data_IF_082605693903
#
_entry.id   IF_082605693903
#
_cell.length_a   1.000
_cell.length_b   1.000
_cell.length_c   1.000
_cell.angle_alpha   90.00
_cell.angle_beta   90.00
_cell.angle_gamma   90.00
#
_symmetry.space_group_name_H-M   'P 1'
#
loop_
_entity.id
_entity.type
_entity.pdbx_description
1 polymer ?
#
# COMPACT_ATOMS: atom_id res chain seq x y z
N UNK A 1 -16.26 8.66 -0.68
CA UNK A 1 -15.55 7.92 -2.00
C UNK A 1 -16.92 7.82 -2.77
N UNK A 2 -16.56 8.00 -4.55
CA UNK A 2 -17.41 7.66 -5.57
C UNK A 2 -16.64 6.72 -6.48
N UNK A 3 -16.89 5.52 -6.50
CA UNK A 3 -16.20 4.39 -7.26
C UNK A 3 -17.27 4.23 -8.72
N UNK A 4 -16.42 4.06 -9.39
CA UNK A 4 -16.66 3.47 -11.44
C UNK A 4 -17.37 2.43 -10.98
N UNK A 5 -18.17 1.86 -11.20
CA UNK A 5 -19.03 0.29 -11.54
C UNK A 5 -18.17 -0.76 -11.99
N UNK A 6 -17.63 0.03 -13.52
CA UNK A 6 -16.44 -1.16 -14.19
C UNK A 6 -15.22 -1.28 -13.61
N UNK A 7 -15.09 -0.38 -12.65
CA UNK A 7 -13.52 -0.63 -12.05
C UNK A 7 -13.47 -1.52 -10.82
N UNK A 8 -12.28 -2.33 -10.17
CA UNK A 8 -12.56 -2.90 -8.86
C UNK A 8 -12.70 -2.04 -7.87
N UNK A 9 -13.99 -2.83 -7.76
CA UNK A 9 -14.23 -1.64 -6.03
C UNK A 9 -13.80 -2.37 -5.00
N UNK A 10 -13.30 -1.21 -4.66
CA UNK A 10 -12.45 -1.09 -3.25
C UNK A 10 -13.62 -1.16 -2.08
N UNK A 11 -13.73 -2.35 -1.22
CA UNK A 11 -14.82 -2.70 -0.05
C UNK A 11 -14.11 -2.03 0.66
N UNK A 12 -12.69 -2.27 0.98
CA UNK A 12 -12.16 -1.54 2.93
C UNK A 12 -11.37 -0.60 2.29
N UNK A 13 -11.80 0.48 2.94
CA UNK A 13 -11.07 1.74 2.60
C UNK A 13 -10.95 2.38 4.07
N UNK A 14 -10.70 1.59 5.20
CA UNK A 14 -10.26 2.17 6.48
C UNK A 14 -9.12 2.89 6.87
N UNK A 15 -8.51 2.48 5.92
CA UNK A 15 -6.77 3.08 6.02
C UNK A 15 -6.58 4.28 5.45
N UNK A 16 -7.78 4.85 4.59
CA UNK A 16 -7.87 6.12 3.96
C UNK A 16 -8.73 7.30 5.07
N UNK A 17 -7.86 8.38 5.81
CA UNK A 17 -8.55 8.85 6.90
C UNK A 17 -9.02 8.02 8.12
N UNK A 18 -9.93 9.15 8.88
CA UNK A 18 -10.85 8.76 10.02
C UNK A 18 -11.34 7.56 9.66
N UNK A 19 -11.41 6.56 8.39
CA UNK A 19 -12.63 6.32 7.56
C UNK A 19 -13.63 7.23 6.53
N UNK A 20 -13.21 6.55 5.23
CA UNK A 20 -14.31 7.83 4.62
C UNK A 20 -15.47 7.31 4.55
N UNK A 21 -16.66 8.28 5.16
CA UNK A 21 -17.99 8.06 5.64
C UNK A 21 -18.90 7.15 4.75
N UNK A 22 -18.61 7.68 3.63
CA UNK A 22 -19.81 6.76 2.87
C UNK A 22 -19.06 6.20 1.53
N UNK A 23 -19.54 5.38 1.10
CA UNK A 23 -18.50 4.57 -0.40
C UNK A 23 -19.77 4.51 -1.51
N UNK A 24 -19.95 5.14 -2.72
CA UNK A 24 -20.99 5.27 -3.30
C UNK A 24 -20.50 4.33 -4.89
N UNK A 25 -21.20 3.68 -4.86
CA UNK A 25 -20.42 3.49 -6.51
C UNK A 25 -21.68 4.18 -7.45
N UNK A 26 -21.39 4.49 -8.27
CA UNK A 26 -22.36 5.63 -9.34
C UNK A 26 -21.71 5.04 -10.69
N UNK A 27 -21.54 5.38 -11.46
CA UNK A 27 -21.51 5.79 -13.03
C UNK A 27 -20.63 7.24 -13.00
N UNK A 28 -19.63 7.48 -13.43
CA UNK A 28 -18.92 8.68 -13.92
C UNK A 28 -18.71 8.84 -15.26
N UNK A 29 -19.92 9.52 -15.77
CA UNK A 29 -20.18 10.23 -17.23
C UNK A 29 -18.88 11.04 -17.76
N UNK A 30 -18.64 10.96 -19.12
CA UNK A 30 -17.63 11.39 -20.05
C UNK A 30 -16.13 11.10 -19.01
N UNK A 31 -16.19 9.87 -18.65
CA UNK A 31 -15.40 9.59 -17.84
C UNK A 31 -13.89 9.20 -19.27
N UNK A 32 -12.55 9.76 -19.14
CA UNK A 32 -11.79 9.27 -19.17
C UNK A 32 -10.53 9.78 -18.43
N UNK A 33 -9.32 9.27 -18.36
CA UNK A 33 -8.21 9.14 -18.11
C UNK A 33 -7.08 8.49 -18.52
N UNK A 34 -6.30 9.04 -19.01
CA UNK A 34 -4.94 9.36 -20.20
C UNK A 34 -3.89 9.91 -20.09
N UNK A 35 -2.70 9.05 -19.38
CA UNK A 35 -1.83 9.51 -19.21
C UNK A 35 -0.79 9.61 -20.52
N UNK A 36 -0.06 11.00 -20.77
CA UNK A 36 0.68 11.28 -21.94
C UNK A 36 1.91 10.93 -21.60
N UNK A 37 2.96 11.29 -22.59
CA UNK A 37 4.52 11.83 -22.20
C UNK A 37 4.68 12.77 -21.66
N UNK A 38 3.48 13.77 -22.05
CA UNK A 38 3.71 15.17 -21.80
C UNK A 38 2.71 15.74 -20.86
N UNK A 39 1.83 14.86 -19.60
CA UNK A 39 0.86 15.08 -18.96
C UNK A 39 -0.33 14.30 -18.82
N UNK A 40 -1.50 14.68 -18.45
CA UNK A 40 -2.68 13.91 -18.19
C UNK A 40 -3.61 14.95 -19.04
N UNK A 41 -4.43 14.14 -19.64
CA UNK A 41 -6.22 14.28 -19.68
C UNK A 41 -7.12 13.33 -19.17
N UNK A 42 -8.05 14.45 -18.00
CA UNK A 42 -8.71 13.48 -17.45
C UNK A 42 -10.23 14.29 -17.42
N UNK A 43 -11.38 13.81 -17.84
CA UNK A 43 -12.70 14.55 -17.33
C UNK A 43 -13.65 12.91 -16.40
N UNK A 44 -14.07 13.86 -15.51
CA UNK A 44 -15.54 12.45 -15.42
C UNK A 44 -17.05 13.77 -14.79
N UNK A 45 -17.52 13.35 -14.89
CA UNK A 45 -19.17 13.75 -13.89
C UNK A 45 -20.02 12.97 -13.26
N UNK A 46 -20.75 13.29 -12.40
CA UNK A 46 -20.79 12.40 -11.52
C UNK A 46 -22.17 13.49 -10.33
N UNK A 47 -23.39 12.70 -10.13
CA UNK A 47 -23.81 13.42 -9.01
C UNK A 47 -23.26 12.99 -7.40
N UNK A 48 -23.33 13.78 -7.20
CA UNK A 48 -23.03 13.54 -5.42
C UNK A 48 -24.25 12.96 -4.61
N UNK A 49 -23.81 12.09 -3.75
CA UNK A 49 -24.90 12.26 -2.25
C UNK A 49 -25.94 12.70 -2.38
N UNK A 50 -25.60 14.29 -2.41
CA UNK A 50 -26.70 15.09 -1.47
C UNK A 50 -27.48 15.84 -3.58
N UNK A 51 -27.38 15.24 -4.02
CA UNK A 51 -27.90 15.63 -5.69
C UNK A 51 -27.06 16.86 -6.46
N UNK A 52 -25.73 17.22 -6.40
CA UNK A 52 -24.92 17.95 -6.49
C UNK A 52 -24.22 17.55 -7.69
N UNK A 53 -24.50 18.14 -8.75
CA UNK A 53 -23.12 17.59 -10.30
C UNK A 53 -22.29 18.24 -10.15
N UNK A 54 -21.31 17.19 -10.38
CA UNK A 54 -19.93 17.08 -10.22
C UNK A 54 -19.26 17.23 -11.64
N UNK A 55 -18.62 18.05 -11.80
CA UNK A 55 -17.81 17.91 -13.17
C UNK A 55 -16.09 18.64 -12.95
N UNK A 56 -15.16 17.94 -13.19
CA UNK A 56 -14.36 17.70 -13.32
C UNK A 56 -13.31 17.62 -15.09
N UNK A 57 -12.67 18.73 -15.23
CA UNK A 57 -12.15 18.40 -16.70
C UNK A 57 -10.57 18.85 -16.34
N UNK A 58 -9.10 18.47 -16.59
CA UNK A 58 -8.14 18.69 -16.84
C UNK A 58 -7.43 18.06 -18.00
N UNK A 59 -6.78 19.19 -18.96
CA UNK A 59 -6.25 18.86 -19.58
C UNK A 59 -4.70 19.50 -19.95
N UNK A 60 -3.55 18.66 -19.72
CA UNK A 60 -1.90 19.47 -19.66
C UNK A 60 -2.10 19.29 -21.80
N UNK A 61 -1.76 20.54 -22.07
CA UNK A 61 -1.23 20.76 -23.44
C UNK A 61 0.04 20.97 -23.87
N UNK A 62 1.53 21.05 -22.32
CA UNK A 62 2.37 21.20 -22.84
C UNK A 62 3.25 20.11 -23.42
N UNK A 63 4.03 20.45 -24.54
CA UNK A 63 4.97 19.37 -25.43
C UNK A 63 5.95 19.23 -24.28
N UNK A 64 6.44 19.75 -23.53
CA UNK A 64 7.41 19.27 -22.56
C UNK A 64 7.08 17.68 -21.57
N UNK A 65 8.26 16.83 -22.05
CA UNK A 65 7.73 15.82 -20.93
C UNK A 65 7.77 16.24 -19.62
N UNK A 66 7.14 14.97 -19.36
CA UNK A 66 6.98 15.16 -17.68
C UNK A 66 7.96 13.87 -16.80
N UNK A 67 8.46 13.90 -16.04
CA UNK A 67 9.15 13.72 -14.97
C UNK A 67 8.86 12.88 -13.68
N UNK A 68 8.19 11.65 -14.21
CA UNK A 68 7.15 10.92 -13.14
C UNK A 68 8.36 10.11 -12.00
N UNK A 69 8.11 10.03 -11.04
CA UNK A 69 8.40 9.04 -10.17
C UNK A 69 8.12 8.02 -9.65
N UNK A 70 8.81 7.03 -8.33
CA UNK A 70 7.80 5.62 -7.80
C UNK A 70 8.04 6.75 -6.41
N UNK A 71 6.94 6.37 -6.07
CA UNK A 71 6.54 6.70 -4.29
C UNK A 71 5.50 5.17 -3.61
N UNK A 72 6.17 5.07 -2.07
CA UNK A 72 4.96 4.72 -1.33
C UNK A 72 3.95 5.63 -0.70
N UNK A 73 2.28 5.20 -1.50
CA UNK A 73 1.51 6.49 -1.04
C UNK A 73 1.45 6.36 0.76
N UNK A 74 0.87 7.83 1.33
CA UNK A 74 1.07 7.66 2.78
C UNK A 74 -0.06 7.80 3.23
N UNK A 75 -0.99 6.64 2.09
CA UNK A 75 -2.74 6.30 2.72
C UNK A 75 -2.57 5.84 3.84
N UNK A 76 -1.81 5.36 4.97
CA UNK A 76 -2.10 4.91 6.04
C UNK A 76 -1.49 6.34 7.40
N UNK A 77 -1.01 7.69 6.82
CA UNK A 77 -0.62 8.41 7.84
C UNK A 77 -1.67 9.05 8.69
N UNK A 78 -2.99 9.04 7.86
CA UNK A 78 -3.98 8.97 8.69
C UNK A 78 -5.37 8.20 8.95
N UNK A 79 -4.81 7.02 9.15
CA UNK A 79 -5.91 5.89 9.19
C UNK A 79 -5.39 5.78 11.27
N UNK A 80 -6.55 5.66 11.76
CA UNK A 80 -6.74 5.53 13.48
C UNK A 80 -6.66 4.14 13.52
N UNK A 81 -7.21 3.22 13.00
CA UNK A 81 -7.67 1.79 13.13
C UNK A 81 -7.82 0.73 11.93
N UNK A 82 -6.23 0.88 11.27
CA UNK A 82 -6.46 0.05 10.09
C UNK A 82 -6.69 -1.67 9.99
N UNK A 83 -7.19 -1.86 8.91
CA UNK A 83 -7.29 -3.89 8.79
C UNK A 83 -6.22 -4.22 8.57
N UNK A 84 -5.46 -3.62 7.81
CA UNK A 84 -3.85 -3.79 7.24
C UNK A 84 -3.01 -2.50 7.34
N UNK A 85 -1.59 -3.23 6.68
CA UNK A 85 -0.79 -2.14 6.30
C UNK A 85 -0.65 -1.76 5.10
N UNK A 86 -1.17 -0.80 4.48
CA UNK A 86 -1.03 -0.37 2.98
C UNK A 86 0.23 -0.27 2.35
N UNK A 87 0.22 -1.18 1.50
CA UNK A 87 1.68 -0.76 0.27
C UNK A 87 1.43 -0.27 -0.50
N UNK A 88 1.04 0.89 -0.79
CA UNK A 88 0.64 1.19 -1.98
C UNK A 88 1.59 1.87 -2.96
N UNK A 89 2.34 1.34 -3.49
CA UNK A 89 2.95 2.12 -4.48
C UNK A 89 2.50 2.31 -6.20
N UNK A 90 2.98 3.80 -6.23
CA UNK A 90 2.38 4.60 -7.37
C UNK A 90 3.28 4.76 -7.84
N UNK A 91 3.64 3.93 -9.49
CA UNK A 91 5.11 4.32 -10.17
C UNK A 91 4.43 4.82 -11.32
N UNK A 92 5.75 5.66 -11.75
CA UNK A 92 4.95 6.82 -12.72
C UNK A 92 4.07 8.08 -12.55
N UNK A 93 4.17 8.22 -10.91
CA UNK A 93 3.75 9.14 -9.83
C UNK A 93 3.87 10.73 -10.75
N UNK A 94 3.40 11.89 -10.76
CA UNK A 94 3.45 12.98 -11.02
C UNK A 94 2.23 14.02 -10.75
N UNK A 95 2.53 15.12 -10.97
CA UNK A 95 1.76 16.09 -10.34
C UNK A 95 1.37 16.81 -11.48
N UNK A 96 -0.18 17.70 -11.73
CA UNK A 96 -0.54 18.17 -12.46
C UNK A 96 0.15 19.43 -12.77
N UNK A 97 0.89 20.24 -13.74
CA UNK A 97 1.71 20.76 -13.69
C UNK A 97 0.52 22.31 -14.36
N UNK A 98 0.83 23.86 -13.73
CA UNK A 98 0.41 24.77 -13.92
C UNK A 98 0.06 25.94 -15.36
N UNK A 99 1.41 25.54 -15.92
CA UNK A 99 1.59 26.03 -17.31
C UNK A 99 1.08 25.18 -18.50
N UNK A 100 0.40 25.80 -19.49
CA UNK A 100 -0.17 24.77 -20.29
C UNK A 100 -1.48 23.98 -20.05
N UNK A 101 -2.00 24.18 -19.19
CA UNK A 101 -3.09 23.65 -18.65
C UNK A 101 -4.43 24.06 -18.04
N UNK A 102 -5.54 23.41 -19.00
CA UNK A 102 -6.70 23.82 -18.52
C UNK A 102 -6.90 23.06 -16.94
N UNK A 103 -7.78 23.30 -16.64
CA UNK A 103 -8.65 23.57 -15.04
C UNK A 103 -9.52 23.27 -15.09
N UNK A 104 -11.12 22.47 -15.04
CA UNK A 104 -12.13 23.08 -14.87
C UNK A 104 -12.50 22.02 -13.35
N UNK A 105 -13.02 22.52 -12.68
CA UNK A 105 -13.63 22.10 -11.62
C UNK A 105 -15.22 22.71 -11.49
N UNK A 106 -16.29 22.21 -11.56
CA UNK A 106 -17.24 22.53 -11.12
C UNK A 106 -18.48 21.37 -10.05
N UNK A 107 -18.89 22.30 -9.01
CA UNK A 107 -19.41 22.06 -8.21
C UNK A 107 -20.83 22.86 -8.15
N UNK A 108 -21.91 22.31 -8.96
CA UNK A 108 -23.44 22.88 -9.03
C UNK A 108 -22.99 24.03 -10.00
N UNK A 109 -22.53 23.82 -10.76
CA UNK A 109 -22.14 24.76 -11.86
C UNK A 109 -21.82 25.96 -11.09
N UNK A 110 -20.79 25.77 -10.15
CA UNK A 110 -19.82 26.88 -9.39
C UNK A 110 -18.30 26.28 -9.37
N UNK A 111 -18.12 27.18 -10.40
CA UNK A 111 -16.41 27.00 -10.29
C UNK A 111 -15.62 27.46 -9.16
N UNK A 112 -14.84 26.24 -8.78
CA UNK A 112 -13.78 25.99 -8.11
C UNK A 112 -11.97 26.26 -8.21
N UNK A 113 -11.41 26.44 -7.73
CA UNK A 113 -9.30 26.87 -8.13
C UNK A 113 -9.33 25.52 -7.30
N UNK A 114 -8.28 24.80 -8.26
CA UNK A 114 -7.43 23.93 -7.40
C UNK A 114 -6.45 24.42 -6.54
N UNK A 115 -5.99 23.87 -5.39
CA UNK A 115 -4.73 24.01 -4.42
C UNK A 115 -3.38 24.08 -5.19
N UNK A 116 -2.66 24.80 -5.24
CA UNK A 116 -0.85 24.66 -6.01
C UNK A 116 -0.74 24.44 -4.48
N UNK A 117 0.96 23.41 -5.62
CA UNK A 117 2.10 23.04 -4.80
C UNK A 117 2.72 24.63 -4.27
N UNK A 118 3.03 24.34 -3.26
CA UNK A 118 3.95 26.40 -2.56
C UNK A 118 5.56 26.20 -3.35
N UNK A 119 6.09 24.99 -3.85
CA UNK A 119 7.14 25.03 -4.57
C UNK A 119 7.27 24.39 -5.49
N UNK A 120 8.18 24.60 -6.87
CA UNK A 120 8.36 23.74 -8.08
C UNK A 120 8.79 22.39 -8.05
N UNK A 121 8.07 21.13 -8.57
CA UNK A 121 8.53 20.26 -8.39
C UNK A 121 9.49 19.69 -10.24
N UNK A 122 10.54 19.56 -9.94
CA UNK A 122 11.55 19.26 -11.28
C UNK A 122 10.99 20.49 -12.41
N UNK A 123 11.55 21.62 -11.78
CA UNK A 123 11.46 22.85 -12.79
C UNK A 123 10.12 23.56 -12.60
N UNK A 124 8.90 22.77 -12.62
CA UNK A 124 7.52 23.15 -12.67
C UNK A 124 7.09 23.10 -11.68
N UNK A 125 6.25 24.69 -11.91
CA UNK A 125 5.12 25.07 -10.90
C UNK A 125 4.22 23.79 -10.75
N UNK A 126 3.18 23.10 -9.90
CA UNK A 126 2.04 22.47 -9.99
C UNK A 126 1.12 22.47 -9.41
N UNK A 127 -0.08 21.65 -9.61
CA UNK A 127 -1.19 22.10 -8.66
C UNK A 127 -0.76 20.53 -7.58
N UNK A 128 -1.64 20.86 -6.44
CA UNK A 128 -1.89 19.78 -5.55
C UNK A 128 -2.89 18.78 -6.27
N UNK A 129 -3.17 18.38 -7.48
CA UNK A 129 -3.51 17.12 -8.00
C UNK A 129 -2.19 16.07 -7.89
N UNK A 130 -2.86 15.09 -8.08
CA UNK A 130 -1.82 13.89 -8.22
C UNK A 130 -2.64 12.84 -9.25
N UNK A 131 -1.73 11.95 -9.89
CA UNK A 131 -1.94 11.16 -10.68
C UNK A 131 -0.61 10.09 -10.63
N UNK A 132 -1.35 8.59 -11.32
CA UNK A 132 -0.60 7.91 -11.86
C UNK A 132 -1.34 6.32 -12.74
N UNK A 133 -1.13 6.21 -13.70
CA UNK A 133 -1.85 5.14 -14.59
C UNK A 133 -0.92 4.01 -13.89
N UNK A 134 -0.20 3.64 -13.27
CA UNK A 134 0.40 2.70 -13.02
C UNK A 134 0.43 2.53 -11.20
N UNK A 135 -0.53 1.70 -10.74
CA UNK A 135 -0.41 1.57 -9.26
C UNK A 135 -0.28 -0.18 -8.96
N UNK A 136 0.50 -0.62 -7.96
CA UNK A 136 0.34 -1.69 -7.47
C UNK A 136 -0.19 -1.66 -5.90
N UNK A 137 -1.11 -2.31 -5.37
CA UNK A 137 -1.43 -2.54 -4.59
C UNK A 137 -1.51 -3.98 -3.62
N UNK A 138 -0.61 -3.94 -2.27
CA UNK A 138 -0.70 -5.20 -1.72
C UNK A 138 -0.52 -4.62 -0.18
N UNK A 139 -2.15 -5.55 0.26
CA UNK A 139 -2.72 -4.96 1.93
C UNK A 139 -1.80 -6.28 2.94
N UNK A 140 -0.77 -5.70 3.39
CA UNK A 140 -0.08 -6.31 4.12
C UNK A 140 -0.50 -7.19 5.55
N UNK A 141 -0.46 -7.98 5.76
CA UNK A 141 -0.91 -8.46 7.10
C UNK A 141 -2.24 -8.12 7.60
N UNK A 142 -3.56 -8.48 6.74
CA UNK A 142 -4.51 -8.16 7.21
C UNK A 142 -5.16 -8.56 8.56
N UNK A 143 -5.87 -7.67 9.09
CA UNK A 143 -6.36 -7.94 10.32
C UNK A 143 -7.34 -9.49 10.37
N UNK A 144 -7.08 -10.13 11.36
CA UNK A 144 -8.55 -11.26 10.90
C UNK A 144 -8.88 -11.30 12.77
N UNK A 145 -10.21 -11.81 12.60
CA UNK A 145 -10.98 -12.03 13.77
C UNK A 145 -11.62 -13.54 13.98
N UNK A 146 -10.65 -14.49 14.64
CA UNK A 146 -10.61 -15.78 14.40
C UNK A 146 -10.75 -16.96 13.49
N UNK A 147 -10.11 -16.59 12.50
CA UNK A 147 -10.31 -17.39 11.18
C UNK A 147 -9.23 -18.28 11.61
N UNK A 148 -9.31 -19.74 10.61
CA UNK A 148 -8.46 -21.13 10.46
C UNK A 148 -7.42 -20.52 9.47
N UNK A 149 -5.88 -20.58 9.77
CA UNK A 149 -5.11 -20.75 8.95
C UNK A 149 -5.09 -20.80 7.84
N UNK A 150 -4.70 -20.43 6.27
CA UNK A 150 -4.81 -21.60 4.98
C UNK A 150 -4.19 -22.31 4.79
N UNK A 151 -4.32 -23.48 4.63
CA UNK A 151 -3.10 -24.47 3.95
C UNK A 151 -2.92 -23.96 2.93
N UNK A 152 -1.10 -23.79 3.04
CA UNK A 152 -0.31 -23.99 1.76
C UNK A 152 0.10 -25.16 0.85
N UNK A 153 0.14 -24.90 -0.13
CA UNK A 153 -0.27 -26.03 -1.26
C UNK A 153 1.49 -26.03 -1.76
N UNK A 154 2.25 -27.28 -1.91
CA UNK A 154 2.94 -27.37 -2.76
C UNK A 154 4.36 -28.69 -2.37
N UNK A 155 5.44 -28.43 -2.84
CA UNK A 155 6.46 -29.57 -2.86
C UNK A 155 7.96 -29.14 -2.74
N UNK A 156 8.21 -29.59 -1.31
CA UNK A 156 9.83 -29.52 -1.04
C UNK A 156 9.74 -27.66 -0.38
N UNK A 157 10.52 -26.80 -0.69
CA UNK A 157 10.90 -25.33 -0.05
C UNK A 157 9.87 -24.34 -1.19
N UNK A 158 8.97 -24.41 -1.57
CA UNK A 158 8.25 -23.53 -2.61
C UNK A 158 6.67 -23.97 -2.13
N UNK A 159 6.19 -23.25 -1.47
CA UNK A 159 4.61 -23.60 -1.24
C UNK A 159 3.79 -22.44 -1.89
N UNK A 160 2.55 -22.61 -2.48
CA UNK A 160 1.70 -21.53 -2.78
C UNK A 160 0.56 -21.64 -1.84
N UNK A 161 0.49 -19.93 -1.51
CA UNK A 161 -0.93 -19.56 -0.83
C UNK A 161 -1.93 -18.88 -1.65
N UNK A 162 -3.23 -18.30 -0.94
CA UNK A 162 -4.24 -17.26 -1.79
C UNK A 162 -3.67 -16.57 -2.71
N UNK A 163 -4.05 -16.09 -3.65
CA UNK A 163 -3.81 -15.37 -4.67
C UNK A 163 -2.37 -15.20 -5.24
N UNK A 164 -2.31 -16.83 -5.36
CA UNK A 164 -0.98 -17.28 -6.41
C UNK A 164 0.73 -16.75 -5.13
N UNK A 165 0.19 -16.63 -4.34
CA UNK A 165 1.68 -15.70 -3.33
C UNK A 165 2.39 -17.40 -3.21
N UNK A 166 3.61 -16.69 -3.58
CA UNK A 166 5.09 -17.95 -3.46
C UNK A 166 5.84 -17.67 -1.98
N UNK A 167 5.26 -19.07 -1.23
CA UNK A 167 6.49 -18.59 0.14
C UNK A 167 7.28 -19.67 0.00
N UNK A 168 8.79 -19.43 0.39
CA UNK A 168 10.11 -19.81 0.17
C UNK A 168 10.41 -20.19 1.28
N UNK A 169 10.90 -21.29 1.72
CA UNK A 169 11.21 -21.94 3.13
C UNK A 169 12.93 -22.75 3.08
N UNK A 170 13.06 -22.40 3.57
CA UNK A 170 14.83 -22.29 4.01
C UNK A 170 14.76 -23.53 5.64
N UNK A 171 15.52 -24.61 5.51
CA UNK A 171 15.72 -24.99 7.04
C UNK A 171 16.70 -23.84 8.09
N UNK A 172 16.05 -23.90 9.21
CA UNK A 172 16.74 -22.81 9.81
C UNK A 172 16.57 -23.42 11.34
N UNK A 173 17.61 -23.85 12.31
CA UNK A 173 17.66 -24.67 13.50
C UNK A 173 17.14 -25.98 12.82
N UNK A 174 17.27 -26.82 12.31
CA UNK A 174 16.33 -28.04 12.23
C UNK A 174 14.53 -28.01 11.92
N UNK A 175 14.51 -26.47 11.52
CA UNK A 175 13.45 -26.30 11.41
C UNK A 175 12.52 -25.06 10.67
N UNK A 176 11.43 -26.11 9.82
CA UNK A 176 11.32 -25.17 8.39
C UNK A 176 10.98 -23.49 8.76
N UNK A 177 11.35 -22.67 8.02
CA UNK A 177 11.75 -20.99 8.54
C UNK A 177 10.82 -20.57 6.94
N UNK A 178 10.44 -19.29 6.87
CA UNK A 178 10.05 -18.58 5.78
C UNK A 178 11.04 -17.34 5.56
N UNK A 179 11.80 -18.03 4.40
CA UNK A 179 12.73 -16.73 3.94
C UNK A 179 12.22 -15.68 3.11
N UNK A 180 11.28 -15.90 2.45
CA UNK A 180 10.62 -15.15 1.82
C UNK A 180 9.11 -15.22 1.32
N UNK A 181 8.32 -14.44 1.04
CA UNK A 181 7.43 -14.26 0.85
C UNK A 181 6.85 -13.10 -0.46
N UNK A 182 6.29 -14.23 -1.75
CA UNK A 182 6.20 -13.22 -3.02
C UNK A 182 4.84 -12.62 -3.45
N UNK A 183 4.32 -11.94 -4.20
CA UNK A 183 3.06 -12.42 -5.40
C UNK A 183 3.96 -11.41 -6.94
N UNK A 184 3.22 -11.75 -7.63
CA UNK A 184 3.53 -10.98 -8.87
C UNK A 184 2.06 -10.73 -9.52
N UNK A 185 1.97 -9.02 -9.86
CA UNK A 185 0.92 -8.68 -10.90
C UNK A 185 1.30 -7.90 -11.47
N UNK A 186 0.70 -8.37 -13.09
CA UNK A 186 1.43 -7.85 -13.95
C UNK A 186 2.64 -7.36 -14.23
N UNK A 187 2.85 -6.32 -14.25
CA UNK A 187 5.02 -6.25 -14.63
C UNK A 187 5.37 -6.24 -13.18
N UNK A 188 4.75 -5.95 -11.78
CA UNK A 188 4.70 -5.64 -10.44
C UNK A 188 5.30 -6.86 -9.61
N UNK A 189 6.46 -6.67 -9.04
CA UNK A 189 6.04 -7.97 -8.01
C UNK A 189 6.21 -7.09 -6.85
N UNK A 190 5.98 -8.39 -5.33
CA UNK A 190 5.99 -7.85 -4.29
C UNK A 190 6.76 -8.92 -3.30
N UNK A 191 7.86 -8.25 -2.33
CA UNK A 191 8.45 -9.15 -1.50
C UNK A 191 8.62 -9.11 -0.28
N UNK A 192 8.03 -9.67 0.29
CA UNK A 192 8.66 -9.61 2.09
C UNK A 192 9.69 -10.60 2.26
N UNK A 193 11.49 -10.37 2.82
CA UNK A 193 12.03 -11.12 2.91
C UNK A 193 12.17 -10.54 4.54
N UNK A 194 12.84 -12.20 5.12
CA UNK A 194 13.46 -12.44 6.68
C UNK A 194 14.63 -12.60 6.80
N UNK A 195 15.03 -12.12 8.33
CA UNK A 195 16.46 -12.11 7.97
C UNK A 195 16.43 -12.05 10.11
N UNK A 196 16.66 -13.10 10.61
CA UNK A 196 16.90 -14.59 10.21
C UNK A 196 15.25 -14.92 9.25
N UNK A 197 15.36 -16.05 9.25
CA UNK A 197 14.11 -16.57 8.57
C UNK A 197 12.71 -16.69 9.61
N UNK A 198 11.47 -16.21 8.94
CA UNK A 198 10.41 -16.43 10.33
C UNK A 198 9.98 -17.90 10.42
N UNK A 199 9.97 -18.09 11.62
CA UNK A 199 9.64 -19.34 11.57
C UNK A 199 8.22 -19.98 11.51
N UNK A 200 8.20 -21.58 10.88
CA UNK A 200 7.03 -21.78 10.58
C UNK A 200 6.64 -22.39 12.09
N UNK A 201 5.12 -21.84 12.21
CA UNK A 201 4.71 -21.16 13.53
C UNK A 201 4.19 -23.24 14.39
N UNK A 202 4.13 -23.78 12.91
CA UNK A 202 3.60 -25.29 14.09
C UNK A 202 4.60 -26.36 14.52
N UNK A 203 6.16 -25.56 13.98
CA UNK A 203 7.07 -26.20 14.61
C UNK A 203 8.18 -25.32 15.09
N UNK A 204 7.46 -24.95 15.94
CA UNK A 204 8.07 -23.70 17.09
C UNK A 204 8.35 -24.45 18.31
N UNK A 205 9.24 -25.06 19.27
CA UNK A 205 9.50 -25.97 20.44
C UNK A 205 8.69 -24.96 21.69
N UNK A 206 8.07 -25.72 22.65
CA UNK A 206 7.32 -24.40 23.57
C UNK A 206 8.44 -23.95 24.24
N UNK A 207 8.25 -22.73 24.95
CA UNK A 207 8.68 -22.12 25.23
C UNK A 207 9.63 -20.87 24.91
N UNK A 208 10.11 -20.85 23.56
CA UNK A 208 11.00 -20.34 22.65
C UNK A 208 10.52 -19.28 21.70
N UNK A 209 11.32 -18.21 21.38
CA UNK A 209 11.02 -17.11 21.12
C UNK A 209 12.28 -16.59 19.78
N UNK A 210 11.65 -15.94 18.55
CA UNK A 210 12.66 -15.36 17.63
C UNK A 210 12.62 -14.27 17.66
N UNK A 211 13.29 -13.53 17.10
CA UNK A 211 12.95 -12.39 16.61
C UNK A 211 14.43 -12.26 15.45
N UNK A 212 13.93 -10.91 14.63
CA UNK A 212 14.41 -10.84 13.34
C UNK A 212 13.98 -9.45 12.83
N UNK A 213 14.41 -9.06 11.58
CA UNK A 213 14.04 -8.41 10.85
C UNK A 213 13.22 -8.64 9.58
N UNK A 214 12.39 -7.80 9.13
CA UNK A 214 11.53 -7.97 7.95
C UNK A 214 11.65 -6.90 6.88
N UNK A 215 11.80 -7.25 5.53
CA UNK A 215 12.24 -6.33 4.38
C UNK A 215 11.15 -6.50 3.45
N UNK A 216 10.09 -5.17 3.11
CA UNK A 216 9.01 -5.70 2.23
C UNK A 216 9.20 -4.46 1.14
N UNK A 217 9.59 -4.59 -0.29
CA UNK A 217 9.84 -4.31 -1.22
C UNK A 217 8.73 -4.38 -2.55
N UNK A 218 9.75 -3.73 -3.55
CA UNK A 218 9.16 -3.95 -4.98
C UNK A 218 10.47 -3.86 -5.45
N UNK A 219 9.46 -3.56 -7.14
CA UNK A 219 10.85 -3.23 -8.14
C UNK A 219 11.43 -2.17 -7.81
N UNK A 220 13.38 -2.73 -8.00
CA UNK A 220 14.13 -1.87 -6.75
C UNK A 220 14.15 -0.20 -7.36
N UNK A 221 12.97 0.68 -7.98
CA UNK A 221 12.52 2.36 -8.01
C UNK A 221 11.78 2.46 -6.87
N UNK A 222 10.78 1.53 -6.48
CA UNK A 222 9.95 1.75 -5.50
C UNK A 222 10.45 2.42 -3.88
N UNK A 223 11.54 1.63 -3.49
CA UNK A 223 12.47 1.73 -2.25
C UNK A 223 11.74 0.90 -1.20
N UNK A 224 11.93 0.52 -0.34
CA UNK A 224 11.67 -0.72 0.57
C UNK A 224 10.44 0.02 2.02
N UNK A 225 10.29 -0.54 2.90
CA UNK A 225 9.83 -0.71 3.93
C UNK A 225 10.47 -1.81 4.82
N UNK A 226 11.05 -1.14 6.58
CA UNK A 226 12.32 -2.05 7.10
C UNK A 226 11.36 -2.13 8.51
N UNK A 227 11.26 -3.59 8.93
CA UNK A 227 11.22 -3.78 10.12
C UNK A 227 11.70 -4.65 11.07
N UNK A 228 10.93 -4.87 12.12
CA UNK A 228 11.49 -5.74 13.05
C UNK A 228 10.13 -7.03 13.12
N UNK A 229 10.43 -8.56 13.66
CA UNK A 229 9.37 -9.10 14.04
C UNK A 229 9.84 -9.77 15.39
N UNK A 230 9.13 -10.37 16.14
CA UNK A 230 8.86 -11.29 17.48
C UNK A 230 8.13 -12.19 16.94
N UNK A 231 7.94 -13.43 17.57
CA UNK A 231 7.35 -14.79 17.48
C UNK A 231 7.99 -14.77 18.71
N UNK A 232 6.77 -15.90 19.99
CA UNK A 232 6.95 -16.69 20.88
C UNK A 232 6.14 -17.70 20.72
N UNK A 233 6.04 -18.58 21.67
CA UNK A 233 5.26 -19.31 21.75
C UNK A 233 5.78 -20.37 23.83
N UNK A 234 3.99 -20.24 23.92
CA UNK A 234 3.79 -20.47 24.98
C UNK A 234 2.24 -21.20 25.25
N UNK A 235 2.90 -22.95 25.51
CA UNK A 235 1.96 -24.27 25.26
C UNK A 235 1.13 -24.72 23.92
N UNK A 236 -0.21 -24.41 24.01
CA UNK A 236 -0.66 -24.00 22.53
C UNK A 236 -0.92 -22.92 21.97
N UNK A 237 -0.44 -21.52 22.21
CA UNK A 237 -0.37 -20.02 21.69
C UNK A 237 0.94 -19.43 21.34
N UNK A 238 1.13 -19.09 19.78
CA UNK A 238 2.04 -18.37 19.74
C UNK A 238 1.57 -17.03 19.26
N UNK A 239 2.26 -16.43 19.89
CA UNK A 239 2.28 -14.74 19.98
C UNK A 239 3.19 -14.00 18.57
N UNK A 240 2.83 -13.49 17.78
CA UNK A 240 3.46 -12.67 16.64
C UNK A 240 3.58 -11.04 16.76
N UNK A 241 4.63 -10.29 17.05
CA UNK A 241 4.37 -9.29 16.12
C UNK A 241 5.23 -8.96 15.36
N UNK A 242 4.86 -7.84 14.11
CA UNK A 242 5.05 -7.43 13.46
C UNK A 242 5.50 -5.77 13.47
N UNK A 243 6.65 -5.40 13.84
CA UNK A 243 6.87 -3.47 13.80
C UNK A 243 7.72 -2.90 12.35
N UNK A 244 6.98 -2.09 11.59
CA UNK A 244 7.67 -1.58 10.43
C UNK A 244 8.61 -0.05 11.34
N UNK A 245 9.12 -0.22 12.02
CA UNK A 245 9.95 0.64 12.64
C UNK A 245 11.12 1.29 11.95
N UNK A 246 11.28 0.74 11.13
CA UNK A 246 12.17 1.16 9.97
C UNK A 246 11.57 2.07 8.99
N UNK A 247 10.42 2.49 8.84
CA UNK A 247 9.62 3.18 7.96
C UNK A 247 10.08 2.45 6.64
N UNK A 248 9.65 3.65 5.62
CA UNK A 248 10.37 3.49 4.45
C UNK A 248 11.35 4.25 3.65
N UNK A 249 12.36 3.55 3.08
CA UNK A 249 13.24 4.18 2.74
C UNK A 249 13.33 4.10 1.24
N UNK A 250 13.16 5.37 1.00
CA UNK A 250 12.48 5.51 -0.70
C UNK A 250 14.46 5.30 -1.91
N UNK A 251 14.16 4.95 -2.71
CA UNK A 251 15.39 4.68 -3.95
C UNK A 251 15.31 5.72 -5.04
N UNK A 252 15.63 7.21 -4.57
CA UNK A 252 15.46 8.39 -5.33
C UNK A 252 16.78 8.78 -6.31
N UNK A 253 15.72 8.49 -7.69
CA UNK A 253 16.99 8.94 -8.94
C UNK A 253 17.83 9.60 -8.82
N UNK A 254 17.20 11.06 -8.36
CA UNK A 254 17.39 12.43 -8.52
C UNK A 254 18.12 13.53 -7.18
N UNK A 255 18.15 14.39 -7.50
CA UNK A 255 19.05 15.46 -6.06
C UNK A 255 17.67 15.75 -5.93
N UNK A 256 16.30 16.17 -6.26
CA UNK A 256 15.02 16.66 -5.88
C UNK A 256 14.22 15.72 -5.43
N UNK A 257 14.27 14.39 -5.74
CA UNK A 257 13.61 13.36 -4.76
C UNK A 257 14.29 13.01 -3.63
N UNK A 258 15.55 13.37 -3.12
CA UNK A 258 16.34 12.97 -2.28
C UNK A 258 15.74 14.24 -1.66
N UNK A 259 15.46 15.33 -2.25
CA UNK A 259 15.62 16.22 -1.18
C UNK A 259 13.58 16.02 -0.65
N UNK A 260 12.92 15.97 -1.46
CA UNK A 260 11.65 15.79 -0.88
C UNK A 260 11.04 14.96 0.12
N UNK A 261 11.88 13.60 0.26
CA UNK A 261 11.58 12.81 0.88
C UNK A 261 12.68 12.72 1.73
N UNK A 262 13.63 13.84 1.46
CA UNK A 262 14.55 14.02 2.73
C UNK A 262 13.36 15.04 3.84
N UNK A 263 13.00 16.48 3.37
CA UNK A 263 12.46 16.99 4.22
C UNK A 263 10.60 16.60 4.48
N UNK A 264 9.93 16.14 3.99
CA UNK A 264 8.50 16.14 3.86
C UNK A 264 8.83 14.31 4.75
N UNK A 265 9.00 13.81 5.80
CA UNK A 265 8.94 13.18 7.20
C UNK A 265 7.95 12.55 6.75
N UNK A 266 6.41 12.64 6.53
CA UNK A 266 5.25 11.83 6.55
C UNK A 266 5.60 10.52 5.50
N UNK A 267 6.01 10.95 4.50
CA UNK A 267 6.50 9.51 3.41
C UNK A 267 7.18 9.19 4.08
N UNK A 268 8.19 9.12 4.95
CA UNK A 268 9.34 7.83 5.45
C UNK A 268 8.43 7.02 6.86
N UNK A 269 8.04 8.50 7.52
CA UNK A 269 7.33 7.73 9.15
C UNK A 269 6.57 7.37 9.03
N UNK A 270 5.33 7.29 8.09
CA UNK A 270 4.20 6.76 8.74
C UNK A 270 4.10 5.32 8.72
N UNK A 271 4.82 4.40 7.92
CA UNK A 271 5.34 2.84 8.87
C UNK A 271 4.98 2.66 10.14
N UNK A 272 6.17 3.83 10.76
CA UNK A 272 6.26 3.26 11.96
C UNK A 272 5.90 3.24 13.28
N UNK A 273 4.49 4.11 12.95
CA UNK A 273 3.38 4.61 13.78
C UNK A 273 2.51 3.30 13.35
N UNK A 274 3.14 2.29 13.48
CA UNK A 274 1.93 1.24 13.43
C UNK A 274 2.66 -0.37 14.29
N UNK A 275 1.99 -1.04 14.97
CA UNK A 275 2.15 -1.98 15.46
C UNK A 275 1.45 -3.39 14.79
N UNK A 276 1.38 -4.66 14.36
CA UNK A 276 0.81 -5.55 14.31
C UNK A 276 1.11 -6.51 15.36
N UNK A 277 0.17 -7.29 15.58
CA UNK A 277 -0.05 -8.44 16.58
C UNK A 277 -1.04 -9.54 15.99
N UNK A 278 -0.43 -10.78 16.38
CA UNK A 278 -1.45 -12.07 16.42
C UNK A 278 -1.36 -12.62 17.44
N UNK A 279 -2.14 -13.62 17.81
CA UNK A 279 -2.26 -14.71 18.48
C UNK A 279 -3.02 -15.52 17.71
N UNK A 280 -2.02 -16.93 17.79
CA UNK A 280 -2.44 -18.10 17.05
C UNK A 280 -2.55 -19.13 17.95
N UNK A 281 -3.32 -19.83 18.17
CA UNK A 281 -4.05 -20.99 18.88
C UNK A 281 -3.96 -22.50 18.23
N UNK A 282 -2.83 -23.03 18.91
CA UNK A 282 -2.49 -24.43 17.84
C UNK A 282 -3.34 -25.51 18.58
N UNK A 283 -4.35 -26.25 17.80
CA UNK A 283 -4.64 -27.19 17.70
C UNK A 283 -4.41 -28.33 17.09
N UNK A 284 -4.01 -29.59 17.70
CA UNK A 284 -3.67 -30.99 17.61
C UNK A 284 -4.71 -31.65 16.48
N UNK A 285 -4.24 -32.02 15.31
CA UNK A 285 -5.52 -32.22 14.15
C UNK A 285 -6.10 -31.46 13.31
N UNK A 286 -6.37 -30.16 13.87
CA UNK A 286 -7.08 -29.20 13.70
C UNK A 286 -6.45 -28.05 12.89
N UNK A 287 -6.61 -26.92 11.45
CA UNK A 287 -5.42 -25.86 11.35
C UNK A 287 -5.41 -24.75 12.44
N UNK A 288 -4.59 -24.39 12.99
CA UNK A 288 -4.46 -22.90 13.91
C UNK A 288 -5.46 -22.03 13.48
N UNK A 289 -5.58 -21.49 14.49
CA UNK A 289 -6.49 -20.28 14.63
C UNK A 289 -5.84 -19.04 14.90
N UNK A 290 -5.92 -18.02 14.17
CA UNK A 290 -5.35 -16.49 14.29
C UNK A 290 -6.65 -15.36 14.57
N UNK A 291 -6.21 -15.07 15.40
CA UNK A 291 -6.74 -13.79 16.04
C UNK A 291 -5.59 -12.66 15.53
N UNK A 292 -6.07 -11.07 14.68
CA UNK A 292 -4.48 -10.35 14.46
C UNK A 292 -4.94 -9.13 14.29
N UNK A 293 -4.78 -8.08 14.54
CA UNK A 293 -4.98 -6.61 14.81
C UNK A 293 -3.44 -5.59 14.14
N UNK A 294 -4.17 -4.41 13.43
CA UNK A 294 -3.28 -3.53 13.66
C UNK A 294 -3.44 -2.69 14.45
N UNK A 295 -2.13 -2.02 15.18
CA UNK A 295 -2.56 -0.38 16.23
C UNK A 295 -1.42 0.34 15.80
N UNK A 296 -2.06 1.60 15.92
CA UNK A 296 -1.48 2.93 16.05
C UNK A 296 -0.41 3.50 16.94
N UNK A 297 0.58 3.04 16.92
CA UNK A 297 1.52 3.83 18.48
C UNK A 297 2.25 4.91 18.33
#
# INVERSE_FOLDING_TARGET
MYQQPDLTIEERLDVAAKGLADTIIIPLTNARFRVTKSGIDVAFAFEDKVGRKIEVEIVEKSLKPTKPFSLLAPVGSSSANPSYLPFYLMFKFDFVRRANTDVTISINGRNHKADTFPFPLNGSRVYFMRYSDDTFLVDWCPAQSSHALELLIGEGNKLNGPNNTLYELVDHQNCPAFARISTNRKRHSFSAEFSPPFPEITHIADNTSFSGEFVLGSDESAGVVRGTYEVSRSGEEVEVTLNPNGGWEPRPKTHFLRFLFSFIKIFRQWPKTYLWTAKIKLNKGAPPIMESRWTRI
#
